data_IF_217903449015
#
_entry.id   IF_217903449015
#
_cell.length_a   1.000
_cell.length_b   1.000
_cell.length_c   1.000
_cell.angle_alpha   90.00
_cell.angle_beta   90.00
_cell.angle_gamma   90.00
#
_symmetry.space_group_name_H-M   'P 1'
#
loop_
_entity.id
_entity.type
_entity.pdbx_description
1 polymer ?
#
# COMPACT_ATOMS: atom_id res chain seq x y z
N UNK A 1 7.60 -3.43 -20.60
CA UNK A 1 8.23 -2.67 -19.41
C UNK A 1 8.24 -2.70 -18.41
N UNK A 2 9.64 -2.53 -17.67
CA UNK A 2 9.76 -3.31 -16.56
C UNK A 2 9.42 -1.91 -15.68
N UNK A 3 8.01 -1.24 -15.05
CA UNK A 3 7.25 -0.36 -14.57
C UNK A 3 6.76 -0.73 -12.98
N UNK A 4 7.56 0.35 -11.87
CA UNK A 4 6.74 0.24 -10.71
C UNK A 4 5.59 1.29 -10.80
N UNK A 5 4.41 0.46 -9.90
CA UNK A 5 3.52 0.92 -9.53
C UNK A 5 3.05 1.24 -8.29
N UNK A 6 2.55 2.76 -7.66
CA UNK A 6 1.84 2.43 -6.39
C UNK A 6 -0.12 2.77 -7.25
N UNK A 7 -0.51 2.11 -6.33
CA UNK A 7 -1.83 2.57 -7.12
C UNK A 7 -2.99 2.71 -6.40
N UNK A 8 -2.75 2.50 -4.76
CA UNK A 8 -3.69 3.18 -3.87
C UNK A 8 -2.99 4.61 -2.89
N UNK A 9 -3.64 5.59 -3.31
CA UNK A 9 -2.59 6.93 -2.67
C UNK A 9 -4.02 7.60 -2.13
N UNK A 10 -3.91 8.82 -1.51
CA UNK A 10 -4.84 10.09 -1.09
C UNK A 10 -3.92 11.11 -1.58
N UNK A 11 -5.24 12.24 -1.99
CA UNK A 11 -5.04 13.71 -2.29
C UNK A 11 -4.85 14.54 -1.22
N UNK A 12 -4.83 15.39 -1.17
CA UNK A 12 -5.06 16.74 -0.18
C UNK A 12 -6.91 16.76 0.41
N UNK A 13 -6.87 16.13 -0.24
CA UNK A 13 -8.37 15.79 0.25
C UNK A 13 -8.98 14.84 1.08
N UNK A 14 -8.66 13.58 1.21
CA UNK A 14 -8.57 12.77 2.25
C UNK A 14 -8.22 13.44 3.50
N UNK A 15 -9.25 12.67 4.52
CA UNK A 15 -8.71 13.11 5.63
C UNK A 15 -7.49 12.45 6.44
N UNK A 16 -6.70 13.62 7.16
CA UNK A 16 -5.07 13.05 7.51
C UNK A 16 -4.39 13.10 7.13
N UNK A 17 -4.52 13.54 5.35
CA UNK A 17 -3.55 13.97 4.49
C UNK A 17 -2.95 14.98 4.22
N UNK A 18 -1.40 15.22 3.62
CA UNK A 18 -0.80 16.28 3.97
C UNK A 18 -1.31 17.22 2.90
N UNK A 19 -1.76 18.64 2.69
CA UNK A 19 -2.14 19.92 1.97
C UNK A 19 -0.95 19.69 0.49
N UNK A 20 0.39 18.77 0.54
CA UNK A 20 1.25 18.86 -0.55
C UNK A 20 0.56 17.67 -1.54
N UNK A 21 -0.33 16.95 -1.12
CA UNK A 21 -0.86 16.08 -2.02
C UNK A 21 -1.83 16.78 -3.38
N UNK A 22 -0.75 16.92 -4.27
CA UNK A 22 -1.35 17.95 -5.51
C UNK A 22 -0.53 17.05 -6.66
N UNK A 23 -1.28 17.23 -8.07
CA UNK A 23 -1.34 16.33 -8.75
C UNK A 23 0.55 16.58 -9.45
N UNK A 24 0.93 17.95 -9.36
CA UNK A 24 2.53 18.24 -9.43
C UNK A 24 3.31 17.56 -8.05
N UNK A 25 3.18 17.61 -7.03
CA UNK A 25 3.73 17.29 -5.73
C UNK A 25 3.49 15.32 -6.29
N UNK A 26 2.74 14.65 -6.86
CA UNK A 26 2.63 13.46 -6.92
C UNK A 26 3.55 13.07 -7.94
N UNK A 27 3.53 13.96 -8.97
CA UNK A 27 4.41 13.37 -10.31
C UNK A 27 6.05 13.57 -9.85
N UNK A 28 6.28 14.89 -9.54
CA UNK A 28 7.64 14.86 -8.46
C UNK A 28 8.35 14.04 -7.68
N UNK A 29 7.23 13.43 -6.66
CA UNK A 29 7.68 12.38 -5.84
C UNK A 29 8.02 11.02 -6.25
N UNK A 30 6.74 10.51 -6.90
CA UNK A 30 7.50 9.62 -7.92
C UNK A 30 8.49 9.65 -8.83
N UNK A 31 8.52 10.48 -9.67
CA UNK A 31 9.99 10.60 -10.41
C UNK A 31 11.01 10.12 -9.78
N UNK A 32 11.20 11.21 -8.52
CA UNK A 32 12.16 11.27 -7.27
C UNK A 32 12.51 9.79 -6.72
N UNK A 33 11.30 9.01 -6.76
CA UNK A 33 11.20 7.77 -6.32
C UNK A 33 11.92 6.52 -7.50
N UNK A 34 11.46 7.25 -8.65
CA UNK A 34 11.44 6.04 -9.76
C UNK A 34 10.68 4.80 -9.88
N UNK A 35 9.07 5.87 -9.51
CA UNK A 35 7.82 5.07 -9.66
C UNK A 35 7.03 5.65 -10.69
N UNK A 36 6.93 4.61 -12.20
CA UNK A 36 6.70 5.32 -13.18
C UNK A 36 4.92 5.01 -13.42
N UNK A 37 4.19 4.30 -12.48
CA UNK A 37 2.60 4.85 -12.59
C UNK A 37 2.09 4.82 -11.10
N UNK A 38 0.88 5.47 -11.22
CA UNK A 38 0.36 6.04 -9.98
C UNK A 38 -0.89 6.30 -9.83
N UNK A 39 -1.73 5.86 -8.63
CA UNK A 39 -3.18 6.42 -8.81
C UNK A 39 -3.44 7.26 -8.62
N UNK A 40 -4.30 8.28 -9.25
CA UNK A 40 -4.87 9.49 -8.73
C UNK A 40 -5.29 9.42 -7.25
N UNK A 41 -5.95 8.53 -6.42
CA UNK A 41 -6.48 8.71 -5.42
C UNK A 41 -7.92 9.62 -5.91
N UNK A 42 -8.52 9.13 -4.61
CA UNK A 42 -9.74 10.22 -4.28
C UNK A 42 -10.60 10.55 -5.63
N UNK A 43 -10.44 9.98 -6.14
CA UNK A 43 -11.46 10.15 -7.86
C UNK A 43 -12.92 10.33 -7.45
N UNK A 44 -13.32 9.99 -6.13
CA UNK A 44 -14.91 11.10 -5.91
C UNK A 44 -14.88 11.83 -5.77
N UNK A 45 -13.80 12.59 -5.29
CA UNK A 45 -14.29 14.19 -4.64
C UNK A 45 -14.44 15.33 -5.35
N UNK A 46 -15.15 15.36 -5.78
CA UNK A 46 -15.61 16.64 -7.03
C UNK A 46 -14.60 17.58 -7.53
N UNK A 47 -14.24 18.35 -6.46
CA UNK A 47 -13.27 19.21 -6.84
C UNK A 47 -11.62 18.70 -7.05
N UNK A 48 -11.43 17.47 -6.16
CA UNK A 48 -10.26 16.51 -7.11
C UNK A 48 -10.48 15.71 -8.56
N UNK A 49 -11.62 15.73 -8.94
CA UNK A 49 -11.91 15.62 -10.09
C UNK A 49 -11.71 16.16 -11.44
N UNK A 50 -11.91 17.66 -11.05
CA UNK A 50 -12.27 18.84 -11.96
C UNK A 50 -10.51 19.18 -11.32
N UNK A 51 -9.64 19.15 -10.84
CA UNK A 51 -8.11 19.55 -10.89
C UNK A 51 -7.86 17.95 -11.52
N UNK A 52 -8.17 17.32 -11.63
CA UNK A 52 -7.51 16.23 -12.23
C UNK A 52 -7.73 16.40 -13.96
N UNK A 53 -8.86 16.77 -14.53
CA UNK A 53 -9.29 17.11 -15.55
C UNK A 53 -8.79 18.25 -16.49
N UNK A 54 -8.41 19.55 -15.20
CA UNK A 54 -7.60 20.44 -15.58
C UNK A 54 -5.93 20.14 -16.02
N UNK A 55 -5.01 19.22 -14.99
CA UNK A 55 -4.02 19.53 -15.19
C UNK A 55 -3.25 18.08 -16.10
N UNK A 56 -4.00 17.40 -16.14
CA UNK A 56 -3.70 15.75 -16.57
C UNK A 56 -4.39 15.70 -17.72
N UNK A 57 -3.87 14.99 -18.66
CA UNK A 57 -3.82 15.08 -20.18
C UNK A 57 -3.85 13.29 -20.48
N UNK A 58 -4.57 12.87 -21.35
CA UNK A 58 -5.06 11.55 -21.52
C UNK A 58 -3.75 11.14 -22.71
N UNK A 59 -3.32 9.99 -22.66
CA UNK A 59 -2.59 9.27 -23.58
C UNK A 59 -2.97 8.35 -24.77
N UNK A 60 -4.59 8.38 -24.44
CA UNK A 60 -5.60 7.18 -25.37
C UNK A 60 -5.25 6.02 -25.27
N UNK A 61 -4.45 5.56 -23.63
CA UNK A 61 -4.75 4.00 -23.42
C UNK A 61 -5.09 3.78 -22.46
N UNK A 62 -5.73 4.79 -21.38
CA UNK A 62 -6.91 4.90 -20.30
C UNK A 62 -5.52 5.07 -19.41
N UNK A 63 -4.36 5.50 -19.53
CA UNK A 63 -3.73 6.53 -18.44
C UNK A 63 -3.51 8.04 -18.80
N UNK A 64 -2.99 8.45 -18.02
CA UNK A 64 -2.95 9.57 -18.12
C UNK A 64 -1.24 10.51 -17.73
N UNK A 65 -1.31 11.71 -18.10
CA UNK A 65 0.26 12.27 -17.33
C UNK A 65 -0.13 13.79 -17.49
N UNK A 66 0.49 14.40 -16.14
CA UNK A 66 0.73 15.80 -16.15
C UNK A 66 1.13 16.86 -17.20
N UNK A 67 -0.05 17.80 -17.56
CA UNK A 67 0.30 18.30 -18.57
C UNK A 67 1.59 19.27 -18.60
N UNK A 68 2.44 19.66 -19.68
CA UNK A 68 3.88 20.13 -19.45
C UNK A 68 3.79 21.27 -18.46
N UNK A 69 2.54 22.30 -18.33
CA UNK A 69 2.18 23.78 -17.79
C UNK A 69 2.27 23.54 -16.40
N UNK A 70 2.42 22.37 -15.99
CA UNK A 70 2.56 21.86 -14.30
C UNK A 70 3.27 21.29 -13.82
N UNK A 71 3.68 20.33 -14.78
CA UNK A 71 5.27 19.77 -14.72
C UNK A 71 6.46 20.61 -13.67
N UNK A 72 6.77 20.30 -12.48
CA UNK A 72 8.08 21.58 -11.83
C UNK A 72 9.21 21.43 -12.39
N UNK A 73 9.99 22.10 -12.79
CA UNK A 73 11.37 22.40 -13.12
C UNK A 73 11.97 21.52 -12.36
N UNK A 74 12.00 21.20 -11.04
CA UNK A 74 12.84 19.96 -10.47
C UNK A 74 12.49 18.99 -10.93
N UNK A 75 11.37 18.14 -11.55
CA UNK A 75 11.07 17.16 -12.13
C UNK A 75 11.62 17.04 -13.08
N UNK A 76 11.62 17.67 -13.87
CA UNK A 76 12.57 17.43 -15.33
C UNK A 76 13.52 17.09 -15.24
N UNK A 77 14.61 16.91 -13.78
CA UNK A 77 15.86 16.39 -13.54
C UNK A 77 15.81 14.99 -13.78
N UNK A 78 14.85 14.33 -13.54
CA UNK A 78 14.99 12.99 -13.11
C UNK A 78 14.68 12.47 -14.30
N UNK A 79 14.94 11.28 -14.86
CA UNK A 79 15.24 10.46 -16.39
C UNK A 79 13.71 10.30 -16.44
N UNK A 80 13.70 9.43 -17.83
CA UNK A 80 12.39 8.94 -18.21
C UNK A 80 11.30 10.17 -19.47
N UNK A 81 10.10 9.25 -19.41
CA UNK A 81 9.01 9.92 -19.70
C UNK A 81 8.00 10.94 -18.80
N UNK A 82 8.73 10.40 -17.70
CA UNK A 82 7.65 11.05 -16.62
C UNK A 82 6.44 10.14 -15.61
N UNK A 83 6.10 10.60 -15.00
CA UNK A 83 5.19 9.55 -14.19
C UNK A 83 3.51 9.72 -14.92
N UNK A 84 2.96 8.38 -14.68
CA UNK A 84 1.59 7.96 -15.64
C UNK A 84 0.53 7.87 -14.15
N UNK A 85 -0.69 8.39 -14.75
CA UNK A 85 -1.57 8.32 -13.63
C UNK A 85 -2.71 7.56 -14.00
N UNK A 86 -3.17 6.45 -13.15
CA UNK A 86 -4.43 5.93 -13.58
C UNK A 86 -5.37 6.40 -12.46
N UNK A 87 -6.93 6.39 -13.05
CA UNK A 87 -7.85 6.79 -11.97
C UNK A 87 -8.05 5.90 -11.12
N UNK A 88 -8.10 6.62 -9.70
CA UNK A 88 -8.25 5.66 -8.84
C UNK A 88 -8.55 6.12 -7.50
N UNK A 89 -9.45 5.68 -6.50
CA UNK A 89 -9.75 6.48 -5.24
C UNK A 89 -10.36 5.09 -4.82
N UNK A 90 -10.46 5.00 -2.75
CA UNK A 90 -10.64 4.35 -2.23
C UNK A 90 -12.14 4.46 -1.53
N UNK A 91 -12.89 3.78 -1.25
CA UNK A 91 -14.58 3.91 -0.69
C UNK A 91 -14.64 3.03 0.42
N UNK A 92 -14.51 3.99 2.00
CA UNK A 92 -14.94 2.59 3.01
C UNK A 92 -16.38 2.68 3.55
N UNK A 93 -16.52 1.53 3.08
CA UNK A 93 -17.64 0.41 3.30
C UNK A 93 -18.77 0.49 4.92
N UNK A 94 -19.49 1.01 5.10
CA UNK A 94 -19.81 0.61 6.50
C UNK A 94 -20.80 0.27 6.82
N UNK A 95 -21.23 -1.03 7.03
CA UNK A 95 -22.93 -1.60 6.92
C UNK A 95 -22.35 -2.66 7.78
N UNK A 96 -24.02 -2.88 7.61
CA UNK A 96 -24.31 -4.49 8.62
C UNK A 96 -24.93 -5.72 7.90
N UNK A 97 -24.40 -6.81 8.17
CA UNK A 97 -24.58 -7.90 7.41
C UNK A 97 -24.08 -9.32 8.48
N UNK A 98 -24.80 -10.59 8.17
CA UNK A 98 -24.97 -11.06 9.50
C UNK A 98 -24.77 -11.02 10.36
N UNK A 99 -25.57 -9.72 11.15
CA UNK A 99 -25.66 -9.80 12.29
C UNK A 99 -24.49 -8.85 13.25
N UNK A 100 -23.34 -8.29 12.03
CA UNK A 100 -22.21 -7.91 12.79
C UNK A 100 -22.17 -6.17 12.06
N UNK A 101 -21.58 -5.28 12.61
CA UNK A 101 -20.83 -3.99 11.77
C UNK A 101 -19.96 -4.75 10.88
N UNK A 102 -19.75 -4.58 9.62
CA UNK A 102 -18.86 -4.67 8.81
C UNK A 102 -18.42 -3.22 8.68
N UNK A 103 -16.69 -3.48 8.22
CA UNK A 103 -16.19 -2.27 7.51
C UNK A 103 -14.88 -2.46 6.95
N UNK A 104 -15.16 -2.37 5.76
CA UNK A 104 -14.49 -2.56 4.84
C UNK A 104 -13.99 -1.23 3.72
N UNK A 105 -12.69 -1.48 3.63
CA UNK A 105 -11.89 -0.45 2.52
C UNK A 105 -11.87 -1.21 1.04
N UNK A 106 -12.18 -0.37 0.13
CA UNK A 106 -11.87 -0.86 -1.59
C UNK A 106 -11.32 0.08 -2.17
N UNK A 107 -10.10 0.09 -2.66
CA UNK A 107 -9.43 0.80 -3.87
C UNK A 107 -10.46 -0.06 -5.29
N UNK A 108 -10.79 1.07 -6.13
CA UNK A 108 -11.34 1.35 -7.57
C UNK A 108 -10.36 1.69 -8.32
N UNK A 109 -10.12 1.01 -9.28
CA UNK A 109 -9.11 1.56 -10.46
C UNK A 109 -10.40 1.73 -11.79
N UNK A 110 -10.15 2.62 -12.59
CA UNK A 110 -10.92 3.31 -13.55
C UNK A 110 -10.35 3.68 -14.87
N UNK A 111 -10.46 3.42 -16.14
CA UNK A 111 -9.83 3.61 -17.23
C UNK A 111 -9.72 5.24 -17.78
N UNK A 112 -11.22 5.52 -17.55
CA UNK A 112 -10.89 7.08 -17.24
C UNK A 112 -11.85 8.18 -16.43
N UNK A 113 -11.49 9.53 -16.65
CA UNK A 113 -12.06 10.47 -15.95
C UNK A 113 -13.48 10.53 -16.21
N UNK A 114 -13.91 9.88 -17.03
CA UNK A 114 -15.35 9.82 -17.90
C UNK A 114 -16.29 8.98 -17.23
N UNK A 115 -15.69 7.22 -17.13
CA UNK A 115 -15.80 6.54 -15.98
C UNK A 115 -16.26 7.04 -14.39
N UNK A 116 -14.99 7.92 -13.99
CA UNK A 116 -14.70 7.85 -12.71
C UNK A 116 -16.15 9.04 -12.31
N UNK A 117 -16.63 10.06 -13.28
CA UNK A 117 -17.80 11.09 -13.75
C UNK A 117 -18.57 10.37 -12.60
N UNK A 118 -19.16 9.20 -13.68
CA UNK A 118 -20.40 8.46 -13.33
C UNK A 118 -20.46 7.95 -12.35
N UNK A 119 -19.12 7.07 -11.72
CA UNK A 119 -19.13 6.42 -10.52
C UNK A 119 -19.84 7.06 -9.25
N UNK A 120 -18.81 8.62 -9.52
CA UNK A 120 -19.15 9.49 -8.42
C UNK A 120 -20.80 10.09 -8.39
N UNK A 121 -20.96 9.73 -9.08
CA UNK A 121 -22.57 10.41 -9.30
C UNK A 121 -23.52 9.24 -8.77
N UNK A 122 -23.19 7.98 -8.74
CA UNK A 122 -23.99 7.23 -8.51
C UNK A 122 -23.80 7.40 -6.90
N UNK A 123 -22.49 6.89 -6.54
CA UNK A 123 -22.08 7.30 -5.15
C UNK A 123 -22.88 8.53 -4.19
N UNK A 124 -22.38 9.53 -4.85
CA UNK A 124 -23.32 10.26 -3.90
C UNK A 124 -24.87 10.73 -4.04
N UNK A 125 -25.53 9.54 -4.31
CA UNK A 125 -26.93 9.37 -4.06
C UNK A 125 -26.79 8.35 -3.03
N UNK A 126 -25.82 7.75 -2.55
CA UNK A 126 -25.75 6.88 -1.56
C UNK A 126 -25.13 7.46 -0.09
N UNK A 127 -24.43 8.54 -0.22
CA UNK A 127 -23.75 9.73 0.52
C UNK A 127 -22.73 10.47 0.45
N UNK A 128 -22.24 11.39 1.38
CA UNK A 128 -21.89 12.31 1.31
C UNK A 128 -20.18 11.96 0.85
N UNK A 129 -20.01 12.52 -0.89
CA UNK A 129 -18.14 12.22 -1.50
C UNK A 129 -17.99 13.33 -1.82
N UNK A 130 -18.54 14.73 -0.67
CA UNK A 130 -17.58 16.27 -1.00
C UNK A 130 -16.66 16.41 0.27
N UNK A 131 -16.37 15.79 1.20
CA UNK A 131 -16.43 16.21 2.65
C UNK A 131 -14.85 15.48 3.03
N UNK A 132 -14.50 14.28 2.17
CA UNK A 132 -13.54 12.98 2.25
C UNK A 132 -13.08 12.70 0.77
N UNK A 133 -11.69 13.27 0.07
CA UNK A 133 -11.61 12.09 -0.57
C UNK A 133 -11.84 10.69 -0.45
N UNK A 134 -11.51 9.91 0.31
CA UNK A 134 -12.13 8.48 0.78
C UNK A 134 -13.41 8.51 1.52
N UNK A 135 -14.57 8.72 1.03
CA UNK A 135 -15.92 8.57 1.12
C UNK A 135 -16.23 7.49 2.13
N UNK A 136 -16.85 8.16 3.25
CA UNK A 136 -17.49 6.62 3.85
C UNK A 136 -19.07 6.41 3.82
N UNK A 137 -19.50 5.89 3.16
CA UNK A 137 -20.84 5.04 2.51
C UNK A 137 -20.80 3.91 3.64
N UNK A 138 -22.22 4.12 3.98
CA UNK A 138 -23.75 3.02 4.15
C UNK A 138 -23.56 1.72 3.29
N UNK A 139 -22.69 1.62 2.44
CA UNK A 139 -22.86 0.59 1.18
C UNK A 139 -21.89 -0.90 1.16
N UNK A 140 -22.74 -1.58 1.34
CA UNK A 140 -22.36 -2.83 1.17
C UNK A 140 -20.96 -3.38 0.19
N UNK A 141 -20.15 -3.74 0.69
CA UNK A 141 -19.05 -3.96 -0.66
C UNK A 141 -19.39 -4.63 -1.89
N UNK A 142 -20.65 -5.49 -1.78
CA UNK A 142 -20.59 -6.38 -2.57
C UNK A 142 -21.78 -5.64 -3.65
N UNK A 143 -22.48 -4.92 -3.29
CA UNK A 143 -23.37 -3.74 -4.38
C UNK A 143 -22.10 -2.41 -4.69
N UNK A 144 -21.33 -2.45 -3.88
CA UNK A 144 -20.27 -1.59 -4.67
C UNK A 144 -19.56 -1.79 -5.74
N UNK A 145 -19.32 -3.56 -5.88
CA UNK A 145 -18.67 -4.20 -6.78
C UNK A 145 -19.48 -4.34 -7.74
N UNK A 146 -20.63 -4.30 -7.46
CA UNK A 146 -21.87 -4.86 -8.58
C UNK A 146 -22.19 -3.19 -9.43
N UNK A 147 -22.29 -2.18 -8.59
CA UNK A 147 -22.22 -0.91 -8.86
C UNK A 147 -21.36 -0.70 -9.81
N UNK A 148 -19.86 -0.62 -9.35
CA UNK A 148 -18.61 -0.54 -10.38
C UNK A 148 -18.83 -1.41 -11.73
N UNK A 149 -19.14 -2.75 -11.60
CA UNK A 149 -19.25 -3.61 -12.97
C UNK A 149 -20.46 -2.68 -13.81
N UNK A 150 -21.71 -2.45 -13.08
CA UNK A 150 -22.40 -1.73 -13.82
C UNK A 150 -21.75 -0.48 -14.68
N UNK A 151 -20.97 0.56 -14.11
CA UNK A 151 -20.83 1.26 -14.64
C UNK A 151 -19.66 1.45 -15.32
N UNK A 152 -18.90 0.56 -15.80
CA UNK A 152 -17.27 0.46 -15.82
C UNK A 152 -16.99 -1.32 -15.60
N UNK A 153 -17.80 -2.23 -16.53
CA UNK A 153 -17.36 -3.56 -17.08
C UNK A 153 -15.84 -4.00 -16.69
N UNK A 154 -14.47 -3.05 -17.39
CA UNK A 154 -13.18 -3.13 -17.23
C UNK A 154 -12.73 -2.51 -16.12
N UNK A 155 -13.49 -1.62 -15.05
CA UNK A 155 -13.19 -1.44 -13.95
C UNK A 155 -12.56 -2.32 -12.75
N UNK A 156 -11.52 -1.65 -11.86
CA UNK A 156 -10.93 -3.23 -11.45
C UNK A 156 -11.24 -2.37 -9.41
N UNK A 157 -11.90 -3.75 -8.71
CA UNK A 157 -11.88 -3.29 -7.34
C UNK A 157 -10.81 -4.21 -6.43
N UNK A 158 -10.43 -3.97 -5.74
CA UNK A 158 -9.29 -4.56 -4.68
C UNK A 158 -9.89 -4.15 -3.46
N UNK A 159 -9.83 -5.45 -3.02
CA UNK A 159 -9.99 -4.91 -0.92
C UNK A 159 -8.38 -4.10 -0.54
N UNK A 160 -9.00 -3.78 0.54
CA UNK A 160 -7.57 -2.56 0.11
C UNK A 160 -7.24 -3.31 1.96
N UNK A 161 -5.65 -3.20 1.81
CA UNK A 161 -4.83 -3.96 2.91
C UNK A 161 -5.83 -5.00 3.86
N UNK A 162 -5.93 -5.96 3.70
CA UNK A 162 -6.74 -7.05 3.68
C UNK A 162 -6.73 -7.68 5.15
N UNK A 163 -5.72 -7.11 5.71
CA UNK A 163 -5.50 -7.93 7.09
C UNK A 163 -5.37 -6.29 8.34
N UNK A 164 -5.20 -5.11 8.18
CA UNK A 164 -5.50 -4.28 8.73
C UNK A 164 -7.15 -4.60 10.27
N UNK A 165 -6.70 -4.95 11.32
CA UNK A 165 -8.03 -5.03 12.20
C UNK A 165 -9.37 -4.44 12.01
N UNK A 166 -9.28 -2.89 11.46
CA UNK A 166 -10.69 -2.25 11.00
C UNK A 166 -10.84 -2.54 9.64
N UNK A 167 -11.54 -1.61 8.85
CA UNK A 167 -11.91 -1.23 7.74
C UNK A 167 -10.93 -2.22 6.73
N UNK A 168 -10.91 -3.94 6.67
CA UNK A 168 -10.08 -4.49 5.52
C UNK A 168 -11.64 -5.83 5.50
N UNK A 169 -11.28 -6.84 4.90
CA UNK A 169 -12.28 -7.85 4.12
C UNK A 169 -11.76 -9.02 5.60
N UNK A 170 -10.81 -9.28 5.61
CA UNK A 170 -10.08 -10.10 6.79
C UNK A 170 -9.64 -10.02 7.91
N UNK A 171 -10.33 -8.71 8.69
CA UNK A 171 -9.53 -8.24 9.74
C UNK A 171 -9.95 -8.49 10.78
N UNK A 172 -9.67 -8.78 12.02
CA UNK A 172 -10.42 -9.30 12.99
C UNK A 172 -11.44 -8.66 14.12
N UNK A 173 -11.58 -7.05 13.44
CA UNK A 173 -12.56 -6.69 13.97
C UNK A 173 -13.96 -6.50 13.73
N UNK A 174 -13.75 -5.87 12.22
CA UNK A 174 -14.39 -5.54 11.40
C UNK A 174 -14.85 -6.87 10.20
N UNK A 175 -14.12 -7.38 9.81
CA UNK A 175 -13.71 -8.20 8.54
C UNK A 175 -14.63 -9.60 8.73
N UNK A 176 -14.68 -10.39 7.54
CA UNK A 176 -14.78 -11.64 7.80
C UNK A 176 -13.98 -12.95 7.68
N UNK A 177 -14.30 -13.69 7.62
CA UNK A 177 -13.72 -15.40 7.34
C UNK A 177 -13.15 -15.41 6.15
N UNK A 178 -14.28 -14.48 5.26
CA UNK A 178 -13.30 -15.19 4.08
C UNK A 178 -13.83 -13.93 2.86
N UNK A 179 -13.04 -13.99 1.65
CA UNK A 179 -13.20 -12.95 0.13
C UNK A 179 -14.61 -13.13 -0.11
N UNK A 180 -15.50 -14.66 -0.30
CA UNK A 180 -16.80 -14.71 -0.58
C UNK A 180 -17.58 -14.37 0.45
N UNK A 181 -17.44 -14.89 2.05
CA UNK A 181 -18.77 -14.24 2.81
C UNK A 181 -18.70 -12.43 2.43
N UNK A 182 -17.74 -11.73 2.09
CA UNK A 182 -17.82 -10.35 1.69
C UNK A 182 -18.81 -10.04 0.59
N UNK A 183 -18.19 -10.60 -0.64
CA UNK A 183 -18.69 -10.06 -1.97
C UNK A 183 -19.79 -11.32 -2.53
N UNK A 184 -19.90 -12.44 -2.01
CA UNK A 184 -20.98 -13.55 -2.34
C UNK A 184 -20.76 -14.25 -3.63
N UNK A 185 -21.84 -14.12 -4.52
CA UNK A 185 -21.65 -14.60 -5.65
C UNK A 185 -21.25 -13.58 -6.46
N UNK A 186 -20.57 -12.42 -6.40
CA UNK A 186 -19.39 -11.50 -6.97
C UNK A 186 -18.13 -11.71 -6.83
N UNK A 187 -17.99 -12.61 -5.65
CA UNK A 187 -16.09 -12.90 -5.36
C UNK A 187 -15.77 -13.42 -7.12
N UNK A 188 -16.07 -13.91 -7.02
CA UNK A 188 -15.58 -14.86 -8.65
C UNK A 188 -14.91 -13.20 -9.82
N UNK A 189 -15.54 -11.95 -9.27
CA UNK A 189 -14.65 -10.58 -10.21
C UNK A 189 -13.69 -9.85 -9.23
N UNK A 190 -13.59 -10.56 -8.30
CA UNK A 190 -11.83 -10.24 -7.25
C UNK A 190 -11.40 -11.06 -7.81
N UNK A 191 -10.39 -10.19 -8.17
CA UNK A 191 -9.22 -10.60 -9.19
C UNK A 191 -8.19 -10.39 -8.07
N UNK A 192 -7.54 -9.55 -7.50
CA UNK A 192 -6.42 -9.30 -6.34
C UNK A 192 -6.96 -8.89 -5.21
N UNK A 193 -5.76 -8.91 -4.44
CA UNK A 193 -6.28 -8.36 -2.88
C UNK A 193 -4.73 -7.79 -2.80
N UNK A 194 -5.24 -6.39 -1.96
CA UNK A 194 -3.74 -5.61 -1.42
C UNK A 194 -3.44 -6.08 -0.03
N UNK A 195 -2.03 -6.54 -0.30
CA UNK A 195 -1.30 -6.42 1.15
C UNK A 195 -1.44 -5.63 1.99
N UNK A 196 -1.31 -4.57 1.81
CA UNK A 196 -1.12 -3.45 2.83
C UNK A 196 0.00 -3.67 4.12
N UNK A 197 0.37 -2.21 4.32
CA UNK A 197 1.50 -2.25 5.15
C UNK A 197 1.37 -3.56 6.86
N UNK A 198 0.28 -4.03 7.10
CA UNK A 198 0.06 -4.99 8.08
C UNK A 198 0.23 -6.62 7.66
N UNK A 199 0.94 -7.06 6.60
CA UNK A 199 0.64 -8.47 5.80
C UNK A 199 2.18 -8.26 4.64
N UNK A 200 2.75 -9.61 4.30
CA UNK A 200 3.16 -9.59 3.27
C UNK A 200 2.85 -10.77 2.28
N UNK A 201 3.43 -11.37 1.44
CA UNK A 201 3.00 -12.49 0.59
C UNK A 201 3.14 -13.82 1.33
N UNK A 202 4.12 -13.86 1.68
CA UNK A 202 4.14 -15.06 2.89
C UNK A 202 3.09 -15.03 4.11
N UNK A 203 3.00 -14.14 4.71
CA UNK A 203 1.93 -14.56 5.57
C UNK A 203 0.58 -14.77 4.72
N UNK A 204 -0.04 -14.61 3.61
CA UNK A 204 -0.91 -14.87 3.08
C UNK A 204 -0.76 -15.99 2.11
N UNK A 205 0.16 -16.79 1.75
CA UNK A 205 0.30 -18.05 1.23
C UNK A 205 -0.05 -18.94 2.72
N UNK A 206 0.03 -18.64 3.63
CA UNK A 206 -0.98 -20.08 5.21
C UNK A 206 -1.94 -19.55 4.58
N UNK A 207 -3.16 -19.00 3.69
CA UNK A 207 -4.41 -19.40 3.61
C UNK A 207 -4.70 -19.67 1.97
N UNK A 208 -4.81 -20.90 1.84
CA UNK A 208 -5.30 -21.80 0.57
C UNK A 208 -6.09 -21.13 0.02
N UNK A 209 -6.95 -20.78 0.60
CA UNK A 209 -8.04 -19.62 0.38
C UNK A 209 -8.19 -18.67 -0.74
N UNK A 210 -6.39 -17.92 -0.60
CA UNK A 210 -6.40 -16.98 -1.21
C UNK A 210 -5.61 -17.02 -2.60
N UNK A 211 -5.33 -18.40 -2.83
CA UNK A 211 -4.31 -18.61 -4.08
C UNK A 211 -4.82 -18.44 -5.26
N UNK A 212 -5.78 -18.39 -5.45
CA UNK A 212 -6.48 -17.56 -6.48
C UNK A 212 -6.81 -16.16 -6.79
N UNK A 213 -6.01 -15.50 -5.91
CA UNK A 213 -5.56 -14.12 -6.01
C UNK A 213 -4.41 -13.70 -6.54
N UNK A 214 -4.54 -12.40 -7.21
CA UNK A 214 -3.02 -12.01 -7.02
C UNK A 214 -2.91 -10.63 -6.23
N UNK A 215 -2.07 -11.15 -5.71
CA UNK A 215 -1.13 -10.11 -4.30
C UNK A 215 -0.60 -9.24 -5.13
N UNK A 216 -1.49 -7.61 -4.87
CA UNK A 216 -0.72 -6.15 -4.63
C UNK A 216 -0.21 -5.91 -3.70
N UNK A 217 0.50 -5.05 -4.03
CA UNK A 217 1.10 -4.21 -2.71
C UNK A 217 0.99 -2.30 -2.92
N UNK A 218 0.39 -1.96 -2.43
CA UNK A 218 0.51 -0.08 -2.39
C UNK A 218 0.87 0.67 -1.13
N UNK A 219 1.23 1.57 -1.23
CA UNK A 219 1.64 2.43 -0.10
C UNK A 219 0.21 3.34 0.78
N UNK A 220 -0.90 3.31 0.47
CA UNK A 220 -1.51 3.91 0.75
C UNK A 220 -1.50 5.29 1.02
N UNK A 221 -0.23 6.28 0.37
CA UNK A 221 0.65 7.66 0.79
C UNK A 221 -0.89 8.48 1.38
N UNK A 222 -0.63 9.10 2.15
CA UNK A 222 -1.62 10.07 2.94
C UNK A 222 -0.34 11.48 2.80
N UNK A 223 0.79 11.23 2.02
CA UNK A 223 1.72 12.28 1.70
C UNK A 223 2.44 12.14 0.37
N UNK A 224 2.96 13.20 -0.33
CA UNK A 224 3.39 12.58 -1.64
C UNK A 224 5.17 11.72 -1.38
N UNK A 225 5.66 12.54 -0.13
CA UNK A 225 7.00 11.62 0.34
C UNK A 225 6.73 9.85 0.97
N UNK A 226 5.53 9.65 1.18
CA UNK A 226 5.17 8.35 1.38
C UNK A 226 5.08 7.53 0.47
N UNK A 227 4.85 8.00 -0.68
CA UNK A 227 4.76 6.96 -2.05
C UNK A 227 5.66 6.53 -2.06
N UNK A 228 5.35 4.80 -2.75
CA UNK A 228 6.17 3.78 -2.46
C UNK A 228 6.74 2.85 -1.65
N UNK A 229 6.46 2.92 -0.45
CA UNK A 229 6.81 2.56 1.22
C UNK A 229 5.91 0.88 0.50
N UNK A 230 5.39 1.03 -0.62
CA UNK A 230 4.73 -0.51 -1.02
C UNK A 230 4.67 -0.08 -2.49
N UNK A 231 4.77 -1.26 -3.57
CA UNK A 231 5.22 -0.71 -4.42
C UNK A 231 4.55 -2.66 -5.61
N UNK A 232 3.86 -2.41 -6.98
CA UNK A 232 4.14 -3.35 -7.86
C UNK A 232 5.21 -3.43 -8.88
N UNK A 233 5.90 -4.58 -9.06
CA UNK A 233 6.84 -4.90 -9.89
C UNK A 233 5.81 -5.06 -11.10
N UNK A 234 6.03 -4.77 -12.15
CA UNK A 234 5.20 -5.14 -13.61
C UNK A 234 6.58 -4.99 -14.76
N UNK A 235 5.75 -5.90 -15.44
CA UNK A 235 6.55 -5.76 -16.81
C UNK A 235 5.06 -6.26 -17.88
N UNK A 236 4.75 -4.79 -18.41
CA UNK A 236 3.65 -4.73 -19.12
C UNK A 236 4.04 -3.12 -19.58
N UNK A 237 3.21 -3.35 -20.83
CA UNK A 237 2.64 -2.17 -21.95
C UNK A 237 2.11 -1.33 -20.58
N UNK A 238 2.51 0.19 -20.77
CA UNK A 238 2.19 1.08 -19.86
C UNK A 238 0.86 1.70 -20.27
N UNK A 239 -0.48 0.85 -19.79
CA UNK A 239 -1.87 1.05 -20.38
C UNK A 239 -2.53 0.78 -19.55
N UNK A 240 -3.70 1.35 -19.49
CA UNK A 240 -4.46 0.53 -18.56
C UNK A 240 -5.17 -0.78 -18.97
N UNK A 241 -5.27 -1.27 -20.28
CA UNK A 241 -5.30 -2.69 -20.63
C UNK A 241 -4.08 -3.88 -20.00
N UNK A 242 -2.60 -2.81 -20.13
CA UNK A 242 -1.55 -3.65 -19.73
C UNK A 242 -1.49 -3.87 -17.77
N UNK A 243 -2.30 -2.90 -17.57
CA UNK A 243 -2.13 -2.69 -16.11
C UNK A 243 -3.90 -3.86 -15.53
N UNK A 244 -4.55 -3.90 -16.28
CA UNK A 244 -6.28 -4.60 -16.15
C UNK A 244 -5.63 -5.82 -16.33
N UNK A 245 -4.56 -6.86 -17.05
CA UNK A 245 -3.75 -7.66 -17.53
C UNK A 245 -3.59 -8.64 -16.50
N UNK A 246 -2.71 -7.59 -16.08
CA UNK A 246 -1.86 -8.06 -14.58
C UNK A 246 -2.20 -8.50 -13.37
N UNK A 247 -3.34 -7.36 -13.05
CA UNK A 247 -4.12 -7.30 -12.12
C UNK A 247 -5.20 -9.06 -12.28
N UNK A 248 -5.72 -8.94 -13.29
CA UNK A 248 -6.92 -9.75 -13.58
C UNK A 248 -6.15 -11.17 -13.83
N UNK A 249 -4.87 -11.64 -14.44
CA UNK A 249 -4.46 -12.57 -14.93
C UNK A 249 -3.19 -12.77 -14.02
N UNK A 250 -2.54 -12.07 -13.25
CA UNK A 250 -1.16 -11.86 -13.33
C UNK A 250 -0.38 -11.82 -13.99
N UNK A 251 -0.46 -11.68 -15.30
CA UNK A 251 0.34 -11.62 -16.69
C UNK A 251 1.19 -10.34 -16.59
N UNK A 252 2.37 -10.29 -16.71
CA UNK A 252 3.05 -9.28 -16.44
C UNK A 252 3.75 -8.88 -14.75
N UNK A 253 2.81 -9.32 -14.34
CA UNK A 253 2.68 -9.18 -12.37
C UNK A 253 4.27 -9.84 -12.01
N UNK A 254 5.40 -9.24 -11.90
CA UNK A 254 6.45 -9.72 -12.00
C UNK A 254 6.60 -10.05 -10.00
N UNK A 255 6.03 -9.50 -9.60
CA UNK A 255 6.41 -8.87 -7.89
C UNK A 255 5.76 -8.09 -7.06
N UNK A 256 6.26 -7.68 -5.90
CA UNK A 256 5.95 -6.67 -4.96
C UNK A 256 7.20 -6.25 -4.14
N UNK A 257 7.40 -5.01 -3.81
CA UNK A 257 7.87 -4.27 -2.94
C UNK A 257 6.91 -3.85 -1.71
N UNK A 258 7.41 -4.48 -0.41
CA UNK A 258 6.63 -4.94 0.51
C UNK A 258 7.27 -3.83 1.76
N UNK A 259 6.42 -3.61 2.50
CA UNK A 259 6.77 -2.93 4.00
C UNK A 259 7.12 -4.11 4.98
N UNK A 260 7.48 -3.93 6.20
CA UNK A 260 8.19 -5.36 7.08
C UNK A 260 6.85 -5.24 7.78
N UNK A 261 5.55 -6.34 7.80
CA UNK A 261 5.02 -6.45 8.16
C UNK A 261 4.97 -5.98 9.40
N UNK A 262 6.10 -6.05 10.49
CA UNK A 262 6.23 -6.24 11.69
C UNK A 262 6.23 -4.95 12.60
N UNK A 263 6.33 -3.46 11.36
CA UNK A 263 6.24 -2.36 11.65
C UNK A 263 4.82 -2.14 11.99
N UNK A 264 4.40 -2.92 11.58
CA UNK A 264 2.48 -2.63 11.64
C UNK A 264 2.41 -1.90 13.09
N UNK A 265 1.82 -1.51 13.94
CA UNK A 265 1.40 -1.33 15.13
C UNK A 265 0.49 -1.90 16.03
N UNK A 266 0.12 -3.09 14.94
CA UNK A 266 -1.04 -4.06 15.59
C UNK A 266 -0.51 -5.50 14.89
N UNK A 267 0.93 -6.04 14.59
CA UNK A 267 1.68 -7.11 14.44
C UNK A 267 1.09 -8.19 15.43
N UNK A 268 1.65 -8.05 16.56
CA UNK A 268 1.53 -9.02 17.72
C UNK A 268 0.46 -8.43 18.59
N UNK A 269 -0.07 -9.65 18.74
CA UNK A 269 -0.88 -9.48 20.53
C UNK A 269 -0.33 -8.62 21.30
N UNK A 270 -0.78 -8.09 22.48
CA UNK A 270 -0.79 -7.20 23.17
C UNK A 270 -1.47 -6.38 23.80
N UNK A 271 -0.43 -5.82 25.09
CA UNK A 271 -1.16 -4.63 26.18
C UNK A 271 0.05 -3.84 25.84
N UNK A 272 -0.55 -2.65 25.53
CA UNK A 272 0.05 -1.26 25.78
C UNK A 272 0.82 -0.87 26.94
N UNK A 273 -0.13 -0.99 27.66
CA UNK A 273 -0.01 -0.19 29.35
C UNK A 273 0.46 -0.92 29.86
N UNK A 274 0.61 -2.43 29.71
CA UNK A 274 1.55 -3.18 30.73
C UNK A 274 3.16 -3.48 30.11
N UNK A 275 3.14 -2.94 28.60
CA UNK A 275 4.17 -3.26 28.10
C UNK A 275 4.56 -4.68 27.51
N UNK A 276 3.13 -5.37 27.36
CA UNK A 276 3.16 -6.87 27.14
C UNK A 276 2.80 -6.94 25.22
N UNK A 277 3.89 -7.77 25.01
CA UNK A 277 3.91 -8.03 23.47
C UNK A 277 3.72 -9.88 23.51
N UNK A 278 2.92 -10.40 22.45
CA UNK A 278 2.73 -11.83 22.68
C UNK A 278 2.66 -12.52 21.13
N UNK A 279 3.92 -13.38 20.65
CA UNK A 279 3.03 -14.34 19.34
C UNK A 279 2.05 -15.13 19.76
N UNK A 280 1.15 -15.15 18.45
CA UNK A 280 -0.14 -15.63 18.52
C UNK A 280 -0.20 -17.26 19.14
N UNK A 281 1.00 -18.10 19.40
CA UNK A 281 1.15 -19.01 20.36
C UNK A 281 1.05 -18.88 21.52
N UNK A 282 2.03 -17.44 22.13
CA UNK A 282 2.10 -17.36 23.46
C UNK A 282 0.98 -16.60 24.03
N UNK A 283 0.14 -15.79 23.31
CA UNK A 283 -1.04 -15.49 23.69
C UNK A 283 -2.16 -16.08 23.86
N UNK A 284 -2.42 -17.51 22.92
CA UNK A 284 -3.33 -18.48 23.00
C UNK A 284 -2.83 -19.24 23.85
N UNK A 285 -2.01 -19.46 24.77
CA UNK A 285 -1.30 -20.19 26.13
C UNK A 285 -2.17 -19.69 27.37
N UNK A 286 -1.86 -18.15 27.09
CA UNK A 286 -2.67 -17.53 28.05
C UNK A 286 -3.96 -17.24 28.13
N UNK A 287 -4.88 -17.74 27.12
CA UNK A 287 -6.16 -17.23 26.71
C UNK A 287 -6.29 -16.32 26.28
N UNK A 288 -5.70 -15.39 25.59
CA UNK A 288 -5.59 -14.09 25.19
C UNK A 288 -5.64 -13.16 26.46
N UNK A 289 -5.58 -13.58 27.44
CA UNK A 289 -5.51 -12.07 28.58
C UNK A 289 -4.15 -11.73 29.18
N UNK A 290 -3.94 -10.93 29.24
CA UNK A 290 -2.65 -10.31 29.73
C UNK A 290 -1.89 -10.66 31.28
N UNK A 291 -0.73 -11.03 30.99
CA UNK A 291 -0.70 -12.28 32.56
C UNK A 291 -0.19 -10.95 33.26
N UNK A 292 0.06 -9.71 33.09
CA UNK A 292 0.18 -8.47 34.26
C UNK A 292 -1.19 -8.11 34.92
N UNK A 293 -2.46 -7.89 34.47
CA UNK A 293 -3.45 -7.15 35.08
C UNK A 293 -4.92 -8.06 34.34
N UNK A 294 -4.43 -9.11 33.81
CA UNK A 294 -5.48 -10.02 33.45
C UNK A 294 -6.93 -9.66 32.54
N UNK A 295 -6.30 -8.09 32.04
CA UNK A 295 -7.26 -8.15 30.80
C UNK A 295 -7.73 -8.71 29.79
N UNK A 296 -7.95 -8.70 28.12
CA UNK A 296 -8.05 -9.45 27.20
C UNK A 296 -6.70 -8.30 26.16
N UNK A 297 -6.38 -8.82 25.88
CA UNK A 297 -4.85 -8.94 25.13
C UNK A 297 -5.44 -7.97 23.58
N UNK A 298 -5.11 -7.19 23.10
CA UNK A 298 -5.34 -6.50 21.77
C UNK A 298 -4.91 -7.50 21.02
N UNK A 299 -6.06 -8.39 20.22
CA UNK A 299 -5.49 -9.64 19.24
C UNK A 299 -4.33 -8.61 17.68
N UNK A 300 -3.73 -9.26 17.78
CA UNK A 300 -2.28 -8.66 16.40
C UNK A 300 -2.78 -9.47 14.80
N UNK A 301 -2.70 -9.03 14.51
CA UNK A 301 -2.96 -9.33 12.70
C UNK A 301 -2.07 -11.03 12.53
N UNK A 302 -1.07 -11.02 13.03
CA UNK A 302 -0.55 -12.29 12.55
C UNK A 302 -1.38 -13.28 13.42
N UNK A 303 -1.85 -13.08 15.08
CA UNK A 303 -2.52 -13.68 15.45
C UNK A 303 -4.13 -14.25 14.53
N UNK A 304 -4.39 -13.23 13.80
CA UNK A 304 -5.47 -13.17 13.11
C UNK A 304 -5.29 -14.05 11.46
N UNK A 305 -4.07 -13.87 11.21
CA UNK A 305 -3.40 -15.19 10.15
C UNK A 305 -3.49 -16.02 10.19
N UNK A 306 -3.04 -16.68 11.93
CA UNK A 306 -3.05 -17.77 12.25
C UNK A 306 -4.46 -18.47 12.28
N UNK A 307 -5.36 -17.85 12.73
CA UNK A 307 -6.37 -18.40 12.72
C UNK A 307 -7.27 -19.16 11.71
N UNK A 308 -6.50 -18.14 10.70
CA UNK A 308 -7.35 -18.34 9.06
C UNK A 308 -6.50 -19.21 8.27
N UNK A 309 -5.08 -19.71 8.77
CA UNK A 309 -4.34 -20.68 8.28
C UNK A 309 -4.57 -21.87 8.21
N UNK A 310 -4.64 -22.62 7.38
CA UNK A 310 -4.37 -23.97 6.95
C UNK A 310 -3.30 -24.73 6.51
N UNK A 311 -2.27 -23.82 6.30
CA UNK A 311 -0.60 -23.88 6.16
C UNK A 311 0.53 -23.37 7.37
N UNK A 312 1.61 -24.24 7.23
CA UNK A 312 1.74 -23.87 8.69
C UNK A 312 2.78 -22.62 8.26
N UNK A 313 3.33 -21.76 9.01
CA UNK A 313 4.42 -20.27 9.45
C UNK A 313 5.57 -21.52 8.00
N UNK A 314 6.56 -19.99 7.29
CA UNK A 314 7.46 -20.34 6.21
C UNK A 314 6.83 -21.35 5.05
N UNK A 315 5.43 -21.50 4.65
CA UNK A 315 5.29 -22.12 3.50
C UNK A 315 5.22 -21.32 1.95
N UNK A 316 6.36 -21.75 1.39
CA UNK A 316 6.23 -20.82 0.18
C UNK A 316 5.49 -21.24 -0.86
N UNK A 317 4.54 -20.64 -1.56
CA UNK A 317 3.74 -21.05 -2.74
C UNK A 317 4.33 -20.86 -4.12
N UNK A 318 4.27 -22.30 -4.56
CA UNK A 318 5.53 -22.94 -5.79
C UNK A 318 5.35 -22.03 -7.01
N UNK A 319 4.22 -21.58 -6.84
CA UNK A 319 4.28 -20.12 -8.88
C UNK A 319 3.86 -18.70 -7.98
N UNK A 320 4.18 -18.70 -6.96
CA UNK A 320 3.88 -17.26 -6.01
C UNK A 320 4.82 -16.25 -6.56
N UNK A 321 4.59 -15.19 -6.54
CA UNK A 321 5.24 -13.80 -7.43
C UNK A 321 6.57 -13.77 -6.15
N UNK A 322 7.24 -13.35 -6.81
CA UNK A 322 8.40 -12.82 -6.15
C UNK A 322 7.87 -11.28 -4.71
N UNK A 323 8.40 -11.20 -3.90
CA UNK A 323 8.54 -10.09 -3.36
C UNK A 323 9.96 -9.52 -2.52
N UNK A 324 10.00 -8.40 -2.40
CA UNK A 324 11.18 -8.05 -1.40
C UNK A 324 10.73 -6.76 -0.68
N UNK A 325 11.37 -6.86 0.97
CA UNK A 325 10.95 -5.99 1.77
C UNK A 325 12.15 -5.29 2.07
N UNK A 326 11.17 -3.92 1.76
CA UNK A 326 12.34 -2.57 1.97
C UNK A 326 11.93 -1.27 3.10
N UNK A 327 13.49 -0.78 3.65
CA UNK A 327 12.84 0.33 4.44
C UNK A 327 12.86 1.06 3.05
N UNK A 328 12.15 2.26 3.86
CA UNK A 328 12.49 3.80 2.51
C UNK A 328 13.74 4.59 3.45
N UNK A 329 14.37 5.07 2.01
CA UNK A 329 15.95 5.45 1.92
C UNK A 329 16.32 6.54 3.01
N UNK A 330 15.12 7.76 3.20
CA UNK A 330 14.96 8.31 4.41
C UNK A 330 15.27 7.82 5.82
N UNK A 331 14.41 6.76 6.18
CA UNK A 331 14.51 5.78 7.07
C UNK A 331 15.79 4.63 7.64
N UNK A 332 16.21 4.43 6.03
CA UNK A 332 17.44 3.96 6.43
C UNK A 332 18.87 4.87 6.83
N UNK A 333 18.82 5.94 6.22
CA UNK A 333 19.99 6.98 6.53
C UNK A 333 19.52 7.61 8.24
N UNK A 334 18.04 7.63 8.51
CA UNK A 334 18.18 8.18 9.85
C UNK A 334 18.52 6.93 10.88
N UNK A 335 18.50 5.37 10.01
CA UNK A 335 18.98 4.61 11.56
C UNK A 335 20.48 4.80 11.32
N UNK A 336 20.94 4.73 10.15
CA UNK A 336 22.38 5.12 9.73
C UNK A 336 23.26 5.85 10.89
N UNK A 337 22.54 7.33 10.68
CA UNK A 337 23.39 8.61 11.30
C UNK A 337 23.04 8.75 12.68
N UNK A 338 21.46 8.00 12.71
CA UNK A 338 21.35 8.50 14.53
C UNK A 338 20.52 9.86 14.76
N UNK A 339 20.06 10.69 13.37
CA UNK A 339 19.07 11.08 13.63
C UNK A 339 17.94 11.09 12.99
N UNK A 340 16.83 11.91 13.47
CA UNK A 340 14.87 12.08 13.12
C UNK A 340 15.27 12.39 11.53
N UNK A 341 14.53 11.72 10.82
CA UNK A 341 14.00 11.53 9.54
C UNK A 341 14.08 13.00 8.75
N UNK A 342 13.16 13.92 9.60
CA UNK A 342 13.05 15.02 9.32
C UNK A 342 14.30 16.34 9.37
N UNK A 343 15.39 15.54 10.10
CA UNK A 343 16.79 16.16 10.23
C UNK A 343 17.13 16.64 9.00
N UNK A 344 17.88 17.97 9.04
CA UNK A 344 18.68 18.66 7.69
C UNK A 344 19.45 17.47 7.28
N UNK A 345 20.37 16.66 8.58
CA UNK A 345 21.23 15.82 7.65
C UNK A 345 20.80 14.85 7.00
N UNK A 346 20.00 14.02 7.48
CA UNK A 346 19.28 13.14 6.67
C UNK A 346 18.94 13.71 5.18
N UNK A 347 18.24 14.67 5.09
CA UNK A 347 17.18 15.15 4.30
C UNK A 347 18.52 15.63 3.17
N UNK A 348 19.31 16.38 3.51
CA UNK A 348 20.71 16.26 2.49
C UNK A 348 21.16 15.40 2.35
N UNK A 349 21.66 14.30 2.78
CA UNK A 349 22.29 13.04 2.36
C UNK A 349 21.19 12.55 1.62
N UNK A 350 19.91 12.29 1.72
CA UNK A 350 19.38 11.76 0.64
C UNK A 350 18.87 12.81 -0.31
N UNK A 351 19.03 13.71 -0.44
CA UNK A 351 19.01 14.75 -1.51
C UNK A 351 20.45 14.75 -2.66
N UNK A 352 21.11 14.04 -1.83
CA UNK A 352 23.06 14.21 -2.41
C UNK A 352 22.44 12.55 -3.37
N UNK A 353 22.45 11.60 -2.30
CA UNK A 353 22.40 10.36 -2.82
C UNK A 353 21.39 10.67 -4.47
N UNK A 354 19.94 10.94 -4.11
CA UNK A 354 19.59 11.08 -5.21
C UNK A 354 19.89 11.41 -6.84
N UNK A 355 20.62 12.54 -6.45
CA UNK A 355 21.38 13.60 -7.25
C UNK A 355 22.10 12.87 -8.19
N UNK A 356 23.14 12.02 -7.38
CA UNK A 356 25.03 11.23 -7.46
C UNK A 356 23.77 10.13 -8.48
N UNK A 357 23.19 9.20 -7.29
CA UNK A 357 23.18 7.47 -7.65
C UNK A 357 22.11 7.20 -8.70
N UNK A 358 20.49 8.54 -8.78
CA UNK A 358 19.64 8.02 -9.58
C UNK A 358 18.27 7.67 -8.20
N UNK A 359 17.15 7.31 -9.15
CA UNK A 359 16.06 7.20 -7.89
C UNK A 359 16.32 6.44 -6.48
N UNK A 360 14.96 6.60 -5.80
CA UNK A 360 15.22 5.90 -4.78
C UNK A 360 15.35 4.47 -4.80
N UNK A 361 14.53 3.75 -5.39
CA UNK A 361 14.03 2.87 -5.74
C UNK A 361 15.56 1.89 -6.60
N UNK A 362 16.07 3.08 -7.41
CA UNK A 362 17.44 2.10 -7.77
C UNK A 362 18.62 2.12 -6.73
N UNK A 363 18.65 3.66 -5.28
CA UNK A 363 19.35 3.02 -4.77
C UNK A 363 19.49 2.18 -3.61
N UNK A 364 17.99 1.85 -3.42
CA UNK A 364 17.56 0.60 -2.63
C UNK A 364 17.77 -1.03 -3.34
N UNK A 365 17.76 -0.83 -4.48
CA UNK A 365 17.81 -2.17 -5.37
C UNK A 365 18.80 -2.45 -5.98
N UNK A 366 19.27 -1.71 -6.95
CA UNK A 366 20.11 -1.60 -7.72
C UNK A 366 21.30 -1.38 -8.03
N UNK A 367 21.60 -0.38 -7.50
CA UNK A 367 23.37 0.72 -7.42
C UNK A 367 23.85 -0.25 -6.66
N UNK A 368 25.73 -0.23 -6.38
CA UNK A 368 26.57 -1.26 -6.04
C UNK A 368 26.49 -0.95 -5.17
N UNK A 369 27.02 -1.52 -3.57
CA UNK A 369 27.18 -1.06 -2.42
C UNK A 369 28.34 -0.14 -2.74
N UNK A 370 29.82 -0.34 -3.63
CA UNK A 370 31.17 0.56 -3.18
C UNK A 370 30.47 1.90 -4.27
N UNK A 371 29.35 2.61 -5.13
CA UNK A 371 28.99 3.16 -5.49
C UNK A 371 27.92 4.32 -3.99
N UNK A 372 27.46 3.79 -3.35
CA UNK A 372 26.52 3.73 -2.54
C UNK A 372 27.64 4.23 -1.10
N UNK A 373 28.46 3.73 -1.01
CA UNK A 373 29.89 3.84 -0.11
C UNK A 373 30.66 5.35 -0.26
N UNK A 374 30.66 5.47 -1.82
CA UNK A 374 31.54 6.56 -2.49
C UNK A 374 30.64 7.64 -2.01
N UNK A 375 29.76 7.80 -2.38
CA UNK A 375 28.55 8.56 -2.11
C UNK A 375 27.92 9.26 -0.76
N UNK A 376 27.98 8.12 -0.09
CA UNK A 376 27.03 8.23 1.71
C UNK A 376 27.70 8.33 2.86
N UNK A 377 29.15 6.70 2.82
CA UNK A 377 29.27 6.64 3.73
C UNK A 377 29.29 5.27 3.89
N UNK A 378 30.17 4.29 4.30
CA UNK A 378 30.46 2.38 4.48
C UNK A 378 28.53 2.67 5.43
N UNK A 379 28.90 3.15 6.25
CA UNK A 379 27.59 2.49 7.39
C UNK A 379 26.27 2.60 6.53
N UNK A 380 26.21 3.62 5.76
CA UNK A 380 24.68 3.56 5.02
C UNK A 380 24.89 2.60 3.92
N UNK A 381 26.01 2.22 3.05
CA UNK A 381 26.04 1.49 1.96
C UNK A 381 25.65 0.16 3.19
N UNK A 382 26.28 -0.32 4.18
CA UNK A 382 25.89 -1.49 4.75
C UNK A 382 24.78 -2.17 5.46
N UNK A 383 23.90 -0.45 5.76
CA UNK A 383 22.70 -0.62 5.89
C UNK A 383 21.90 -0.72 5.07
N UNK A 384 21.87 -0.20 3.45
CA UNK A 384 21.06 -0.74 2.80
C UNK A 384 21.57 -2.39 2.10
N UNK A 385 22.46 -2.71 2.42
CA UNK A 385 22.98 -4.08 1.85
C UNK A 385 22.33 -4.86 3.07
N UNK A 386 22.32 -4.84 4.10
CA UNK A 386 21.29 -5.44 4.94
C UNK A 386 20.13 -5.32 4.56
N UNK A 387 19.19 -4.11 4.35
CA UNK A 387 18.09 -4.57 4.31
C UNK A 387 17.78 -5.22 2.92
N UNK A 388 18.48 -5.20 1.94
CA UNK A 388 18.48 -5.91 0.62
C UNK A 388 18.72 -7.44 1.14
N UNK A 389 19.38 -7.91 1.55
CA UNK A 389 19.84 -9.36 2.14
C UNK A 389 18.97 -9.78 3.10
N UNK A 390 17.47 -8.98 3.31
CA UNK A 390 17.11 -9.38 5.05
C UNK A 390 17.68 -9.68 6.51
N UNK A 391 19.12 -8.98 6.22
CA UNK A 391 19.74 -9.25 7.36
C UNK A 391 19.32 -8.14 8.53
N UNK A 392 18.19 -7.96 8.78
CA UNK A 392 17.69 -6.58 10.17
C UNK A 392 17.20 -7.66 11.10
N UNK A 393 17.02 -7.05 12.55
CA UNK A 393 16.66 -7.26 13.48
C UNK A 393 15.05 -6.54 13.27
N UNK A 394 13.83 -7.52 13.55
CA UNK A 394 12.74 -7.27 13.31
C UNK A 394 11.64 -6.87 14.81
N UNK A 395 11.15 -5.99 15.57
CA UNK A 395 11.01 -6.49 16.69
C UNK A 395 9.16 -5.75 16.47
N UNK A 396 8.17 -6.66 16.58
CA UNK A 396 6.99 -6.17 16.34
C UNK A 396 6.51 -5.39 17.08
N UNK A 397 5.45 -4.59 16.24
CA UNK A 397 4.74 -3.63 16.88
C UNK A 397 3.17 -4.66 17.52
N UNK A 398 2.64 -4.02 18.71
CA UNK A 398 1.63 -4.29 19.48
C UNK A 398 0.72 -3.25 19.66
N UNK A 399 -0.61 -3.03 19.96
CA UNK A 399 -1.77 -2.65 20.32
C UNK A 399 -1.46 -1.03 20.40
N UNK A 400 -1.13 -0.73 19.30
CA UNK A 400 -0.68 0.46 19.05
C UNK A 400 0.27 0.92 18.86
N UNK A 401 1.14 0.37 19.76
CA UNK A 401 3.04 0.90 19.74
C UNK A 401 3.03 0.13 18.25
N UNK A 402 4.15 0.69 17.37
CA UNK A 402 4.88 0.54 16.45
C UNK A 402 6.04 -0.22 16.63
N UNK A 403 6.05 -1.21 15.69
CA UNK A 403 7.61 -1.98 15.53
C UNK A 403 8.87 -1.25 15.50
N UNK A 404 9.56 -2.10 15.26
CA UNK A 404 11.25 -1.57 14.21
C UNK A 404 12.03 -1.90 13.53
N UNK A 405 12.53 -1.80 12.59
CA UNK A 405 13.58 -2.57 11.91
C UNK A 405 15.01 -1.79 12.98
N UNK A 406 15.49 -3.23 12.98
CA UNK A 406 17.36 -2.62 13.48
C UNK A 406 18.21 -3.24 12.37
N UNK A 407 19.02 -2.17 11.22
CA UNK A 407 19.72 -2.70 10.71
C UNK A 407 20.83 -3.22 10.64
N UNK A 408 21.09 -2.91 11.98
CA UNK A 408 22.31 -3.81 12.68
C UNK A 408 22.00 -4.13 14.14
N UNK A 409 23.41 -5.01 14.29
CA UNK A 409 23.17 -5.44 15.69
C UNK A 409 23.72 -5.04 16.82
N UNK A 410 22.75 -4.60 17.75
CA UNK A 410 23.81 -3.42 18.53
C UNK A 410 24.42 -4.54 19.69
N UNK A 411 25.82 -3.72 19.67
CA UNK A 411 27.27 -4.16 20.36
C UNK A 411 26.52 -3.95 21.88
#
# INVERSE_FOLDING_TARGET
MKTIADLHIHSRFSMATSKEGTPENLDFWARKKGISLIGTGDFTHPVWREELKERLVSEGNGLYRLRDAYVKEESRKFPGEGTRFVVSGEISSIYKKNGKTRKVHNVILLPSLEAADVMAQRLEKIGNIHSDGRPILGLDSHDLLEMMLDVCPEGILIPAHIWTPHFSVLGAKSGFDSVEECFEELAPYIHALETGLSSDPAMNWRISKLDRYQLVSNSDAHSPSKLGREANLLDIDCSYEGLYRAIQTGEGLEGTVEFFPEEGKYHFDGHRKCGVSLSPVEAERLGGICPVCGKKLTMGVDHRVEQLADRAEGFVKKDGKKYESLVPLPEVISACMGYSTASKKVQGCFEQMIQTLGTEFDILRNVPSEDIKSCAGERIAEGIENVRNGKVKRIPGYDGEYGKIQLFDEN
#
